data_IF_333409156888
#
_entry.id   IF_333409156888
#
_cell.length_a   1.000
_cell.length_b   1.000
_cell.length_c   1.000
_cell.angle_alpha   90.00
_cell.angle_beta   90.00
_cell.angle_gamma   90.00
#
_symmetry.space_group_name_H-M   'P 1'
#
loop_
_entity.id
_entity.type
_entity.pdbx_description
1 polymer ?
#
# COMPACT_ATOMS: atom_id res chain seq x y z
N UNK A 1 7.59 4.43 8.93
CA UNK A 1 6.58 3.15 8.61
C UNK A 1 6.18 2.84 10.06
N UNK A 2 5.08 2.39 9.77
CA UNK A 2 4.08 1.33 10.90
C UNK A 2 4.33 -0.06 10.92
N UNK A 3 4.50 -1.09 11.81
CA UNK A 3 4.18 -2.64 12.05
C UNK A 3 3.33 -3.03 13.04
N UNK A 4 2.69 -3.88 12.42
CA UNK A 4 1.77 -4.78 13.37
C UNK A 4 2.12 -6.57 13.23
N UNK A 5 1.39 -6.69 14.78
CA UNK A 5 1.85 -8.16 14.99
C UNK A 5 -0.01 -9.00 15.43
N UNK A 6 -0.74 -9.86 15.07
CA UNK A 6 -1.81 -10.32 15.11
C UNK A 6 -1.82 -10.95 16.65
N UNK A 7 -2.33 -10.90 17.68
CA UNK A 7 -2.37 -11.96 18.61
C UNK A 7 -3.11 -13.63 18.25
N UNK A 8 -4.33 -13.27 17.58
CA UNK A 8 -5.24 -14.36 17.19
C UNK A 8 -4.60 -14.64 15.71
N UNK A 9 -3.53 -14.09 15.24
CA UNK A 9 -2.70 -14.88 13.59
C UNK A 9 -1.12 -14.75 14.10
N UNK A 10 -0.16 -15.12 15.04
CA UNK A 10 1.10 -15.10 16.15
C UNK A 10 1.77 -15.22 14.76
N UNK A 11 1.90 -16.13 13.23
CA UNK A 11 2.63 -16.05 12.54
C UNK A 11 2.52 -14.82 11.05
N UNK A 12 1.63 -14.24 11.48
CA UNK A 12 1.03 -12.41 10.40
C UNK A 12 2.05 -11.52 11.17
N UNK A 13 2.80 -10.41 10.11
CA UNK A 13 3.24 -9.31 10.29
C UNK A 13 2.98 -8.28 9.24
N UNK A 14 1.76 -7.47 9.80
CA UNK A 14 1.49 -6.28 9.03
C UNK A 14 2.62 -5.22 9.13
N UNK A 15 3.22 -4.60 7.23
CA UNK A 15 4.31 -3.63 7.47
C UNK A 15 3.53 -2.60 6.65
N UNK A 16 3.69 -1.13 7.30
CA UNK A 16 3.17 -0.33 6.22
C UNK A 16 4.58 0.74 5.90
N UNK A 17 5.21 1.04 4.95
CA UNK A 17 6.30 2.19 4.68
C UNK A 17 4.75 3.40 4.47
N UNK A 18 5.60 4.56 4.27
CA UNK A 18 5.12 5.74 3.64
C UNK A 18 5.81 5.71 2.18
N UNK A 19 4.67 5.75 1.26
CA UNK A 19 4.95 5.51 -0.06
C UNK A 19 5.86 6.21 -0.62
N UNK A 20 7.15 6.36 -1.51
CA UNK A 20 7.92 6.46 -2.59
C UNK A 20 9.21 7.24 -1.25
N UNK A 21 9.09 7.25 -0.10
CA UNK A 21 10.16 7.91 0.97
C UNK A 21 11.03 6.48 0.55
N UNK A 22 12.48 6.71 0.47
CA UNK A 22 13.72 6.07 0.37
C UNK A 22 13.93 5.64 1.69
N UNK A 23 13.76 6.52 2.70
CA UNK A 23 14.91 6.17 3.88
C UNK A 23 13.36 4.95 5.01
N UNK A 24 12.31 4.67 4.26
CA UNK A 24 11.68 3.62 4.96
C UNK A 24 11.81 2.60 4.54
N UNK A 25 12.78 1.97 3.45
CA UNK A 25 13.51 0.58 3.09
C UNK A 25 14.39 -0.09 4.06
N UNK A 26 15.54 0.76 4.59
CA UNK A 26 16.15 -0.05 5.75
C UNK A 26 15.42 -0.83 6.82
N UNK A 27 14.47 0.54 7.13
CA UNK A 27 13.45 -0.37 8.49
C UNK A 27 12.38 -1.29 7.83
N UNK A 28 11.95 -1.23 6.42
CA UNK A 28 10.85 -2.24 5.77
C UNK A 28 12.18 -3.73 6.22
N UNK A 29 13.08 -3.64 5.66
CA UNK A 29 14.16 -4.71 5.23
C UNK A 29 14.48 -5.67 6.79
N UNK A 30 14.68 -4.83 7.61
CA UNK A 30 15.57 -5.04 8.85
C UNK A 30 14.08 -5.84 9.33
N UNK A 31 12.52 -5.06 9.83
CA UNK A 31 11.51 -5.99 10.20
C UNK A 31 11.52 -7.62 9.52
N UNK A 32 11.48 -7.54 7.63
CA UNK A 32 11.63 -8.94 7.38
C UNK A 32 12.43 -9.92 7.64
N UNK A 33 13.63 -9.50 7.68
CA UNK A 33 15.04 -10.16 8.27
C UNK A 33 14.79 -10.51 9.56
N UNK A 34 14.23 -9.61 10.61
CA UNK A 34 13.77 -10.22 12.06
C UNK A 34 13.14 -10.86 12.12
N UNK A 35 11.87 -10.89 11.12
CA UNK A 35 10.21 -11.59 11.44
C UNK A 35 10.69 -12.92 10.39
N UNK A 36 11.72 -12.74 9.56
CA UNK A 36 11.62 -14.23 8.62
C UNK A 36 10.25 -14.91 8.00
N UNK A 37 9.71 -14.11 7.24
CA UNK A 37 8.17 -14.73 6.42
C UNK A 37 8.86 -15.89 5.78
N UNK A 38 7.97 -16.60 5.18
CA UNK A 38 8.33 -17.81 4.17
C UNK A 38 6.96 -17.46 3.34
N UNK A 39 6.80 -16.32 2.85
CA UNK A 39 5.88 -15.71 2.18
C UNK A 39 5.54 -14.53 1.84
N UNK A 40 5.22 -13.70 1.17
CA UNK A 40 4.79 -12.30 0.99
C UNK A 40 3.29 -12.02 0.62
N UNK A 41 2.34 -11.20 1.29
CA UNK A 41 1.60 -10.30 0.72
C UNK A 41 1.39 -9.08 0.45
N UNK A 42 1.35 -8.29 -0.78
CA UNK A 42 1.48 -7.04 -0.97
C UNK A 42 0.16 -6.50 -1.78
N UNK A 43 -0.13 -5.55 -1.31
CA UNK A 43 -0.99 -4.48 -1.20
C UNK A 43 -0.59 -3.90 -2.89
N UNK A 44 -1.00 -4.63 -3.67
CA UNK A 44 -0.64 -4.35 -5.57
C UNK A 44 -1.88 -5.23 -5.92
N UNK A 45 -1.95 -5.24 -7.36
CA UNK A 45 -2.61 -5.89 -7.78
C UNK A 45 -1.48 -6.73 -8.66
N UNK A 46 -2.24 -7.67 -9.16
CA UNK A 46 -1.37 -8.81 -10.24
C UNK A 46 -0.95 -7.96 -11.27
N UNK A 47 -1.05 -6.81 -11.86
CA UNK A 47 -0.72 -6.02 -12.50
C UNK A 47 0.17 -5.17 -12.71
N UNK A 48 0.20 -4.45 -11.39
CA UNK A 48 1.29 -3.69 -10.72
C UNK A 48 2.24 -4.45 -10.24
N UNK A 49 2.34 -5.53 -9.36
CA UNK A 49 3.37 -6.35 -9.23
C UNK A 49 4.19 -6.85 -10.34
N UNK A 50 3.86 -7.36 -11.52
CA UNK A 50 4.34 -7.85 -12.67
C UNK A 50 5.05 -6.56 -13.28
N UNK A 51 4.18 -5.28 -13.38
CA UNK A 51 5.21 -3.97 -13.97
C UNK A 51 6.05 -3.79 -12.85
N UNK A 52 6.11 -3.98 -11.90
CA UNK A 52 7.20 -3.82 -11.11
C UNK A 52 8.47 -4.52 -11.39
N UNK A 53 7.81 -5.78 -11.48
CA UNK A 53 9.04 -7.24 -11.44
C UNK A 53 9.54 -6.72 -12.75
N UNK A 54 8.67 -6.32 -14.21
CA UNK A 54 9.87 -6.07 -15.17
C UNK A 54 10.26 -4.84 -15.17
N UNK A 55 10.19 -4.04 -14.21
CA UNK A 55 11.19 -2.83 -14.09
C UNK A 55 12.43 -3.11 -13.43
N UNK A 56 12.50 -4.18 -12.76
CA UNK A 56 13.68 -4.96 -12.28
C UNK A 56 14.79 -5.75 -13.76
N UNK A 57 13.80 -6.23 -14.24
CA UNK A 57 15.19 -6.61 -15.64
C UNK A 57 14.92 -5.90 -16.18
N UNK A 58 14.03 -4.54 -16.97
CA UNK A 58 14.76 -3.70 -17.55
C UNK A 58 15.67 -2.57 -17.19
N UNK A 59 15.44 -2.24 -15.80
CA UNK A 59 16.07 -1.23 -14.93
C UNK A 59 17.82 -0.90 -15.33
N UNK A 60 18.32 -1.43 -16.20
CA UNK A 60 19.95 -0.73 -16.68
C UNK A 60 19.97 0.47 -17.43
N UNK A 61 18.28 1.16 -18.27
CA UNK A 61 17.97 1.60 -18.41
C UNK A 61 17.09 2.64 -17.43
N UNK A 62 17.21 4.09 -16.96
CA UNK A 62 17.00 4.54 -15.92
C UNK A 62 15.41 5.10 -16.73
N UNK A 63 14.02 4.51 -16.41
CA UNK A 63 12.95 4.60 -17.11
C UNK A 63 12.57 6.00 -16.66
N UNK A 64 11.94 6.47 -17.45
CA UNK A 64 11.49 8.06 -16.87
C UNK A 64 9.74 7.82 -17.00
N UNK A 65 9.40 7.00 -15.35
CA UNK A 65 8.00 6.82 -15.37
C UNK A 65 7.58 8.36 -15.43
N UNK A 66 6.33 8.25 -15.70
CA UNK A 66 5.78 9.96 -16.41
C UNK A 66 4.58 9.83 -15.21
N UNK A 67 4.72 10.74 -13.50
CA UNK A 67 4.18 11.10 -12.61
C UNK A 67 3.13 11.79 -12.72
N UNK A 68 1.75 11.43 -12.78
CA UNK A 68 0.56 11.83 -12.72
C UNK A 68 0.51 13.68 -11.67
N UNK A 69 -0.13 14.26 -12.18
CA UNK A 69 -0.06 15.43 -11.64
C UNK A 69 -0.66 15.41 -10.01
N UNK A 70 -1.26 14.37 -9.55
CA UNK A 70 -1.15 14.02 -8.56
C UNK A 70 -0.54 13.80 -7.18
N UNK A 71 0.90 12.47 -8.24
CA UNK A 71 1.53 11.98 -7.66
C UNK A 71 2.63 12.64 -7.38
N UNK A 72 2.62 14.02 -8.41
CA UNK A 72 4.02 14.76 -8.21
C UNK A 72 3.88 15.82 -7.31
N UNK A 73 2.25 16.15 -6.85
CA UNK A 73 2.21 17.18 -6.04
C UNK A 73 2.42 16.37 -4.50
N UNK A 74 2.21 14.97 -4.33
CA UNK A 74 2.09 14.04 -3.02
C UNK A 74 4.11 14.09 -2.86
N UNK A 75 4.51 13.93 -4.01
CA UNK A 75 5.44 14.16 -4.04
C UNK A 75 6.66 14.68 -3.60
N UNK A 76 6.29 15.96 -4.30
CA UNK A 76 6.41 17.61 -3.51
C UNK A 76 6.32 17.63 -1.83
N UNK A 77 5.78 17.70 -1.50
CA UNK A 77 5.28 17.30 -0.12
C UNK A 77 6.28 16.51 0.68
N UNK A 78 6.66 15.56 0.39
CA UNK A 78 7.28 14.41 0.61
C UNK A 78 8.95 14.93 0.55
N UNK A 79 9.17 15.32 -0.67
CA UNK A 79 10.72 15.48 -0.35
C UNK A 79 11.57 16.39 0.54
N UNK A 80 10.93 17.29 2.05
CA UNK A 80 11.10 17.61 2.96
C UNK A 80 11.13 16.76 4.07
N UNK A 81 11.06 15.68 4.07
CA UNK A 81 11.26 14.29 4.46
C UNK A 81 12.84 13.56 4.20
N UNK A 82 12.89 13.59 3.17
CA UNK A 82 13.88 12.73 2.79
C UNK A 82 13.97 12.43 1.19
N UNK A 83 14.61 11.88 0.69
CA UNK A 83 14.41 11.47 -0.49
C UNK A 83 13.29 10.69 -1.09
N UNK A 84 12.87 11.27 -2.04
CA UNK A 84 11.74 10.19 -2.95
C UNK A 84 12.12 9.64 -4.35
N UNK A 85 11.83 8.27 -4.45
CA UNK A 85 11.92 7.98 -5.37
C UNK A 85 9.91 7.27 -6.25
N UNK A 86 10.35 6.82 -7.35
CA UNK A 86 8.94 6.69 -8.11
C UNK A 86 9.59 5.66 -8.93
N UNK A 87 9.64 4.20 -9.34
CA UNK A 87 8.28 3.75 -8.61
C UNK A 87 8.64 3.53 -7.18
N UNK A 88 7.65 3.08 -6.49
CA UNK A 88 7.58 3.25 -4.63
C UNK A 88 9.08 2.32 -4.17
N UNK A 89 10.22 2.99 -3.93
CA UNK A 89 11.10 2.28 -3.51
C UNK A 89 11.06 0.98 -2.20
N UNK A 90 9.75 1.26 -1.07
CA UNK A 90 9.51 -0.10 -0.44
C UNK A 90 9.31 -1.12 -1.17
N UNK A 91 8.32 -1.02 -2.16
CA UNK A 91 8.04 -2.33 -2.86
C UNK A 91 8.33 -2.80 -3.98
N UNK A 92 9.82 -1.65 -4.68
CA UNK A 92 10.86 -2.31 -5.48
C UNK A 92 12.00 -3.32 -4.40
N UNK A 93 12.44 -2.66 -3.16
CA UNK A 93 13.75 -3.40 -2.44
C UNK A 93 12.72 -4.51 -1.73
N UNK A 94 11.52 -4.27 -1.39
CA UNK A 94 11.12 -5.64 -0.45
C UNK A 94 10.62 -6.95 -1.94
N UNK A 95 10.82 -6.33 -3.56
CA UNK A 95 10.70 -7.34 -4.29
C UNK A 95 12.21 -8.38 -4.50
N UNK A 96 12.68 -6.85 -4.83
CA UNK A 96 14.51 -7.53 -4.78
C UNK A 96 14.80 -8.48 -3.36
N UNK A 97 14.48 -8.20 -2.16
CA UNK A 97 14.81 -9.06 -0.86
C UNK A 97 13.94 -10.10 -0.88
N UNK A 98 12.80 -10.39 -1.79
CA UNK A 98 11.83 -11.33 -1.74
C UNK A 98 12.84 -12.95 -2.95
N UNK A 99 12.66 -12.35 -4.18
CA UNK A 99 13.89 -12.96 -5.09
C UNK A 99 14.87 -13.25 -4.79
N UNK A 100 15.61 -12.68 -4.52
CA UNK A 100 17.12 -13.16 -3.58
C UNK A 100 16.73 -14.31 -2.49
N UNK A 101 16.04 -14.24 -1.64
CA UNK A 101 15.74 -14.71 -0.39
C UNK A 101 14.73 -16.50 -0.98
N UNK A 102 14.02 -16.51 -1.79
CA UNK A 102 13.21 -17.24 -2.69
C UNK A 102 12.26 -17.06 -2.52
N UNK A 103 11.77 -16.02 -1.42
CA UNK A 103 10.23 -15.67 -0.76
C UNK A 103 9.19 -15.49 -2.00
N UNK A 104 8.20 -16.60 -1.97
CA UNK A 104 7.41 -16.33 -3.44
C UNK A 104 6.27 -14.97 -2.47
N UNK A 105 5.89 -14.52 -3.32
CA UNK A 105 5.41 -12.75 -3.11
C UNK A 105 3.93 -13.34 -3.76
N UNK A 106 3.02 -12.95 -3.15
CA UNK A 106 1.26 -12.60 -3.63
C UNK A 106 1.17 -11.48 -3.78
N UNK A 107 0.47 -11.24 -4.90
CA UNK A 107 -0.91 -9.87 -4.95
C UNK A 107 -2.32 -10.07 -4.40
N UNK A 108 -2.23 -9.06 -3.59
CA UNK A 108 -3.67 -9.06 -2.82
C UNK A 108 -4.79 -7.93 -3.16
N UNK A 109 -4.42 -7.53 -3.63
CA UNK A 109 -5.35 -6.18 -4.52
C UNK A 109 -6.06 -6.99 -5.19
N UNK A 110 -7.55 -6.31 -5.54
CA UNK A 110 -8.06 -6.54 -6.94
C UNK A 110 -7.49 -6.00 -8.27
N UNK A 111 -7.24 -7.17 -9.07
CA UNK A 111 -7.31 -6.56 -10.59
C UNK A 111 -7.82 -5.79 -10.90
N UNK A 112 -7.35 -5.50 -12.16
CA UNK A 112 -7.51 -3.98 -12.89
C UNK A 112 -9.00 -3.40 -13.13
N UNK A 113 -9.55 -4.88 -13.42
CA UNK A 113 -10.96 -4.96 -14.01
C UNK A 113 -11.84 -4.59 -12.91
N UNK A 114 -11.50 -5.76 -11.91
CA UNK A 114 -12.70 -5.19 -10.58
C UNK A 114 -12.29 -4.23 -10.33
N UNK A 115 -11.00 -3.81 -9.89
CA UNK A 115 -11.19 -2.15 -9.44
C UNK A 115 -11.29 -1.29 -10.27
N UNK A 116 -11.51 -1.30 -11.26
CA UNK A 116 -12.36 -0.18 -12.16
C UNK A 116 -13.66 -0.25 -11.88
N UNK A 117 -14.77 -1.70 -11.32
CA UNK A 117 -15.66 -1.89 -11.26
C UNK A 117 -15.87 -1.63 -9.83
N UNK A 118 -15.22 -1.81 -9.04
CA UNK A 118 -15.33 -1.13 -7.64
C UNK A 118 -15.23 0.44 -7.75
N UNK A 119 -14.08 0.97 -8.49
CA UNK A 119 -14.70 2.57 -8.73
C UNK A 119 -16.22 3.22 -9.48
N UNK A 120 -16.54 2.59 -10.04
CA UNK A 120 -17.49 3.14 -11.25
C UNK A 120 -18.57 2.71 -10.03
N UNK A 121 -18.74 1.90 -9.08
CA UNK A 121 -19.82 1.26 -8.09
C UNK A 121 -19.57 2.57 -7.07
N UNK A 122 -18.62 3.17 -7.03
CA UNK A 122 -18.65 4.12 -5.78
C UNK A 122 -18.25 5.39 -5.90
N UNK A 123 -17.51 5.60 -7.07
CA UNK A 123 -17.07 7.18 -7.58
C UNK A 123 -17.96 7.61 -8.58
N UNK A 124 -18.98 8.12 -8.40
CA UNK A 124 -20.02 8.57 -9.75
C UNK A 124 -19.33 10.02 -10.19
N UNK A 125 -19.66 10.47 -11.33
CA UNK A 125 -19.50 11.71 -11.47
C UNK A 125 -19.24 13.10 -10.88
N UNK A 126 -20.31 13.50 -10.06
CA UNK A 126 -20.05 14.41 -9.29
C UNK A 126 -18.83 14.24 -8.24
N UNK A 127 -18.66 12.94 -7.64
CA UNK A 127 -17.42 12.82 -6.49
C UNK A 127 -16.02 13.07 -7.28
N UNK A 128 -15.96 12.42 -8.80
CA UNK A 128 -14.87 12.62 -9.73
C UNK A 128 -14.09 14.13 -9.34
N UNK A 129 -15.32 14.83 -9.90
CA UNK A 129 -15.22 15.76 -9.88
C UNK A 129 -15.00 17.19 -8.75
N UNK A 130 -15.56 16.46 -7.51
CA UNK A 130 -14.99 17.08 -6.34
C UNK A 130 -13.88 16.60 -6.03
N UNK A 131 -13.36 15.45 -6.02
CA UNK A 131 -11.78 14.34 -5.89
C UNK A 131 -11.15 15.94 -6.33
N UNK A 132 -11.25 16.01 -7.88
CA UNK A 132 -10.22 16.72 -8.72
C UNK A 132 -10.08 17.77 -8.06
N UNK A 133 -11.43 18.91 -7.91
CA UNK A 133 -11.11 20.30 -7.01
C UNK A 133 -10.32 19.83 -5.38
N UNK A 134 -10.49 18.83 -5.08
CA UNK A 134 -9.74 18.89 -4.02
C UNK A 134 -8.28 18.52 -3.72
N UNK A 135 -8.06 17.83 -4.86
CA UNK A 135 -6.50 17.23 -5.03
C UNK A 135 -5.75 18.56 -5.88
N UNK A 136 -6.85 19.29 -6.77
CA UNK A 136 -5.94 20.97 -7.33
C UNK A 136 -5.38 21.63 -6.12
N UNK A 137 -7.04 21.86 -4.81
CA UNK A 137 -6.57 22.98 -3.80
C UNK A 137 -5.14 22.28 -2.85
N UNK A 138 -5.23 20.52 -2.70
CA UNK A 138 -4.65 20.49 -2.03
C UNK A 138 -2.47 20.80 -2.74
N UNK A 139 -2.93 20.45 -3.95
CA UNK A 139 -1.47 20.38 -4.11
C UNK A 139 -1.28 21.97 -4.68
N UNK A 140 -2.00 23.25 -4.37
CA UNK A 140 -1.58 24.47 -4.34
C UNK A 140 -1.40 24.35 -2.77
N UNK A 141 -1.89 24.30 -1.66
CA UNK A 141 -1.30 24.25 -0.36
C UNK A 141 -1.37 23.06 0.09
N UNK A 142 0.07 22.28 -0.21
CA UNK A 142 -0.34 20.79 0.64
C UNK A 142 -0.03 21.17 2.18
N UNK A 143 -0.33 19.87 2.79
CA UNK A 143 -0.69 20.06 4.21
C UNK A 143 0.87 20.26 4.58
N UNK A 144 1.40 21.26 6.13
CA UNK A 144 2.39 20.85 6.55
C UNK A 144 2.51 20.10 8.15
N UNK A 145 2.19 18.65 7.70
CA UNK A 145 2.49 17.72 8.89
C UNK A 145 4.01 17.78 9.53
N UNK A 146 4.02 17.18 10.82
CA UNK A 146 5.74 16.90 11.75
C UNK A 146 6.48 15.96 11.32
N UNK A 147 5.43 15.09 10.55
CA UNK A 147 5.42 13.71 9.77
C UNK A 147 5.55 13.15 8.91
N UNK A 148 6.24 11.94 7.94
CA UNK A 148 5.92 11.64 6.95
C UNK A 148 4.87 10.59 6.87
N UNK A 149 4.38 10.06 8.38
CA UNK A 149 3.39 9.39 8.71
C UNK A 149 1.86 10.16 9.17
N UNK A 150 2.14 11.44 9.10
CA UNK A 150 1.32 12.36 9.26
C UNK A 150 0.83 12.98 8.01
N UNK A 151 1.92 13.37 7.14
CA UNK A 151 1.56 13.84 5.70
C UNK A 151 1.25 12.64 4.68
N UNK A 152 1.40 11.62 5.23
CA UNK A 152 0.48 10.28 4.23
C UNK A 152 -1.02 10.62 4.52
N UNK A 153 -1.34 10.40 6.05
CA UNK A 153 -3.07 10.31 6.71
C UNK A 153 -3.28 11.75 5.88
N UNK A 154 -3.01 12.85 6.43
CA UNK A 154 -3.48 13.95 6.14
C UNK A 154 -3.64 14.31 4.55
N UNK A 155 -2.80 14.01 3.53
CA UNK A 155 -3.31 14.05 2.24
C UNK A 155 -4.23 12.92 1.54
N UNK A 156 -3.93 11.72 2.05
CA UNK A 156 -5.10 11.18 1.55
C UNK A 156 -6.68 11.51 2.10
N UNK A 157 -6.94 11.74 3.52
CA UNK A 157 -8.00 12.38 4.08
C UNK A 157 -8.77 13.13 3.27
N UNK A 158 -7.53 14.55 2.93
CA UNK A 158 -8.07 15.44 2.16
C UNK A 158 -8.22 15.28 0.67
N UNK A 159 -7.97 14.30 -0.08
CA UNK A 159 -8.27 13.70 -1.21
C UNK A 159 -8.97 12.89 -1.22
N UNK A 160 -9.27 12.11 -0.21
CA UNK A 160 -10.43 10.50 -0.34
C UNK A 160 -11.45 11.06 0.31
N UNK A 161 -11.27 12.73 1.09
CA UNK A 161 -12.43 12.79 1.54
C UNK A 161 -14.38 12.75 1.28
N UNK A 162 -14.70 12.16 0.13
CA UNK A 162 -15.77 12.16 -0.20
C UNK A 162 -16.34 10.12 0.37
N UNK A 163 -17.43 10.12 0.44
CA UNK A 163 -18.22 9.55 0.93
C UNK A 163 -17.93 7.64 -0.50
N UNK A 164 -17.88 8.09 -1.33
CA UNK A 164 -17.80 7.55 -2.31
C UNK A 164 -16.06 6.94 -2.58
N UNK A 165 -15.73 7.47 -2.17
CA UNK A 165 -14.04 7.33 -1.86
C UNK A 165 -13.62 6.73 -0.79
N UNK A 166 -14.10 6.81 -0.01
CA UNK A 166 -13.72 6.07 1.44
C UNK A 166 -14.84 4.57 1.27
N UNK A 167 -15.95 4.58 0.30
CA UNK A 167 -16.72 3.11 0.42
C UNK A 167 -15.76 2.38 -0.42
N UNK A 168 -14.97 3.11 -1.63
CA UNK A 168 -14.13 2.49 -2.51
C UNK A 168 -12.92 1.44 -1.80
N UNK A 169 -11.95 2.73 -0.59
CA UNK A 169 -11.09 2.14 0.15
C UNK A 169 -11.52 0.94 0.81
N UNK A 170 -12.21 1.08 1.30
CA UNK A 170 -12.73 0.13 2.17
C UNK A 170 -13.45 -1.34 1.74
N UNK A 171 -13.90 -1.37 0.65
CA UNK A 171 -14.27 -2.07 -0.45
C UNK A 171 -12.93 -3.37 -0.79
N UNK A 172 -12.18 -2.43 -1.06
CA UNK A 172 -10.55 -2.23 -1.91
C UNK A 172 -9.79 -3.52 -0.10
N UNK A 173 -9.77 -2.73 0.68
CA UNK A 173 -9.34 -3.26 2.19
C UNK A 173 -9.91 -4.58 2.64
N UNK A 174 -11.02 -4.52 2.42
CA UNK A 174 -11.32 -5.59 2.88
C UNK A 174 -11.54 -7.09 1.79
N UNK A 175 -11.34 -6.85 0.40
CA UNK A 175 -10.74 -7.65 -0.69
C UNK A 175 -9.34 -8.52 -0.13
N UNK A 176 -8.40 -7.15 -0.02
CA UNK A 176 -7.35 -7.53 0.18
C UNK A 176 -7.25 -8.54 1.90
N UNK A 177 -8.06 -7.90 2.45
CA UNK A 177 -7.71 -8.78 4.18
C UNK A 177 -8.53 -10.30 3.75
N UNK A 178 -9.57 -10.88 3.08
CA UNK A 178 -9.95 -11.65 2.85
C UNK A 178 -9.44 -12.75 1.90
N UNK A 179 -8.43 -11.87 1.30
CA UNK A 179 -6.86 -13.04 1.12
C UNK A 179 -6.30 -13.65 2.38
N UNK A 180 -6.00 -13.05 3.58
CA UNK A 180 -4.76 -13.13 4.31
C UNK A 180 -5.28 -14.45 4.86
N UNK A 181 -6.60 -14.92 5.14
CA UNK A 181 -6.79 -16.64 5.90
C UNK A 181 -6.28 -17.34 5.44
N UNK A 182 -6.06 -17.51 4.09
CA UNK A 182 -5.48 -18.39 2.97
C UNK A 182 -3.67 -18.59 2.80
N UNK A 183 -3.09 -17.69 2.88
CA UNK A 183 -1.72 -17.18 2.98
C UNK A 183 -1.46 -17.87 4.52
N UNK A 184 -2.20 -17.34 5.64
CA UNK A 184 -1.88 -18.12 7.01
C UNK A 184 -2.08 -19.43 7.60
N UNK A 185 -3.24 -19.94 6.69
CA UNK A 185 -3.37 -21.28 6.85
C UNK A 185 -2.38 -22.31 7.41
N UNK A 186 -1.23 -22.30 6.42
CA UNK A 186 -0.11 -23.57 7.32
C UNK A 186 0.72 -22.79 8.54
N UNK A 187 -0.13 -21.66 9.02
CA UNK A 187 0.59 -21.05 10.10
C UNK A 187 2.25 -20.43 10.48
N UNK A 188 2.62 -20.85 8.82
CA UNK A 188 4.05 -20.46 8.96
C UNK A 188 4.26 -18.56 8.91
N UNK A 189 5.05 -18.60 8.76
CA UNK A 189 5.06 -16.83 9.18
C UNK A 189 5.06 -16.22 7.71
N UNK A 190 4.29 -15.26 7.67
CA UNK A 190 3.61 -14.47 6.69
C UNK A 190 3.70 -12.97 6.96
N UNK A 191 4.67 -11.90 6.05
CA UNK A 191 4.42 -10.84 6.02
C UNK A 191 3.36 -10.19 5.39
N UNK A 192 2.84 -9.43 5.22
CA UNK A 192 1.71 -8.37 4.43
C UNK A 192 2.04 -6.99 4.78
N UNK A 193 2.44 -6.09 3.64
CA UNK A 193 2.86 -5.47 2.99
C UNK A 193 1.83 -4.27 2.24
N UNK A 194 1.70 -3.49 2.50
CA UNK A 194 0.97 -1.89 2.71
C UNK A 194 0.95 -0.28 2.46
N UNK A 195 0.57 0.34 1.64
CA UNK A 195 0.79 1.41 2.09
C UNK A 195 0.11 2.48 3.20
N UNK A 196 1.15 3.22 3.94
CA UNK A 196 0.77 3.65 4.98
C UNK A 196 -0.71 4.60 5.22
N UNK A 197 -1.21 4.65 4.68
CA UNK A 197 -3.01 5.38 4.63
C UNK A 197 -3.69 4.35 4.68
N UNK A 198 -2.94 3.02 4.22
CA UNK A 198 -4.29 1.70 4.31
C UNK A 198 -4.01 0.90 5.46
N UNK A 199 -3.22 1.14 6.63
CA UNK A 199 -2.44 -0.13 7.51
C UNK A 199 -4.16 0.34 8.48
N UNK A 200 -4.39 1.02 9.02
CA UNK A 200 -5.54 1.19 10.30
C UNK A 200 -6.70 0.50 9.48
N UNK A 201 -7.01 0.49 8.21
CA UNK A 201 -7.91 -0.43 7.58
C UNK A 201 -8.24 -1.76 7.30
N UNK A 202 -6.77 -2.01 6.55
CA UNK A 202 -6.23 -3.15 6.63
C UNK A 202 -6.37 -4.35 8.07
N UNK A 203 -5.64 -3.16 8.37
CA UNK A 203 -5.25 -3.96 10.19
C UNK A 203 -6.67 -4.51 10.67
N UNK A 204 -7.92 -3.64 10.72
CA UNK A 204 -9.00 -3.86 11.68
C UNK A 204 -9.78 -5.26 10.66
N UNK A 205 -9.59 -5.33 9.03
CA UNK A 205 -10.48 -6.31 8.72
C UNK A 205 -9.72 -7.17 8.47
N UNK A 206 -8.39 -7.38 8.79
CA UNK A 206 -7.53 -8.96 8.58
C UNK A 206 -8.07 -9.23 10.09
N UNK A 207 -8.08 -8.34 11.31
CA UNK A 207 -8.46 -8.57 12.65
C UNK A 207 -9.84 -9.47 12.52
N UNK A 208 -11.04 -8.73 11.90
CA UNK A 208 -12.35 -9.37 11.55
C UNK A 208 -12.76 -10.71 10.78
N UNK A 209 -11.40 -10.81 9.87
CA UNK A 209 -11.69 -12.10 8.88
C UNK A 209 -10.61 -13.19 9.25
N UNK A 210 -9.51 -12.73 10.42
CA UNK A 210 -8.98 -14.23 11.23
C UNK A 210 -9.40 -14.44 12.65
N UNK A 211 -10.67 -13.77 13.27
CA UNK A 211 -11.28 -13.73 14.27
C UNK A 211 -12.15 -15.14 14.21
N UNK A 212 -11.94 -16.01 15.16
CA UNK A 212 -12.77 -17.63 15.15
C UNK A 212 -14.33 -16.48 15.44
N UNK A 213 -15.27 -17.46 14.00
CA UNK A 213 -16.19 -17.12 14.10
C UNK A 213 -17.03 -17.36 15.69
N UNK A 214 -18.14 -16.80 16.18
CA UNK A 214 -18.37 -17.47 17.76
C UNK A 214 -19.57 -18.21 17.10
N UNK A 215 -19.60 -19.86 16.92
CA UNK A 215 -20.95 -20.63 16.23
C UNK A 215 -21.76 -20.43 17.27
#
# INVERSE_FOLDING_TARGET
MISARFPSTPGLLLLAPVRGLASEVPRLLGELDAFAPVQLGVGLSVGELTSLHDYFVVAEAEPVVPLTGNETSEVRGLVRFGEVRVPNPSFVELLRWASLRGVPTAALDPDDDHTAALFAKHIGYIELVRRTVRERRVSRSPPTPSSPDEYALTWDREVASGRGSRNFAEERDSYLARQVPALVADRRPVAVVVDRERFDSVRAQITAACSPRSG
#
